data_IF_118036446132
#
_entry.id   IF_118036446132
#
_cell.length_a   1.000
_cell.length_b   1.000
_cell.length_c   1.000
_cell.angle_alpha   90.00
_cell.angle_beta   90.00
_cell.angle_gamma   90.00
#
_symmetry.space_group_name_H-M   'P 1'
#
loop_
_entity.id
_entity.type
_entity.pdbx_description
1 polymer ?
#
# COMPACT_ATOMS: atom_id res chain seq x y z
N UNK A 1 -14.59 34.77 -3.66
CA UNK A 1 -15.08 33.28 -4.22
C UNK A 1 -14.28 33.45 -5.35
N UNK A 2 -13.49 33.79 -6.59
CA UNK A 2 -12.60 33.75 -7.51
C UNK A 2 -11.55 33.14 -7.28
N UNK A 3 -11.03 34.27 -6.02
CA UNK A 3 -9.33 33.71 -5.23
C UNK A 3 -9.69 32.27 -4.49
N UNK A 4 -10.65 31.89 -4.19
CA UNK A 4 -10.49 30.55 -3.37
C UNK A 4 -10.28 29.47 -4.64
N UNK A 5 -10.98 29.92 -5.89
CA UNK A 5 -11.11 28.91 -6.90
C UNK A 5 -9.96 28.72 -7.28
N UNK A 6 -9.14 29.89 -7.51
CA UNK A 6 -7.96 30.04 -8.25
C UNK A 6 -6.74 29.25 -7.63
N UNK A 7 -6.97 29.42 -5.84
CA UNK A 7 -5.98 28.93 -5.15
C UNK A 7 -6.33 27.11 -5.07
N UNK A 8 -7.46 26.70 -5.16
CA UNK A 8 -7.66 25.08 -5.10
C UNK A 8 -7.48 25.00 -6.38
N UNK A 9 -7.45 25.67 -7.97
CA UNK A 9 -7.10 25.33 -9.03
C UNK A 9 -5.97 25.13 -9.20
N UNK A 10 -5.24 26.45 -8.71
CA UNK A 10 -3.36 26.32 -8.68
C UNK A 10 -3.23 24.96 -7.78
N UNK A 11 -3.31 24.62 -6.38
CA UNK A 11 -2.66 23.75 -5.83
C UNK A 11 -3.47 22.17 -6.52
N UNK A 12 -4.55 22.40 -6.92
CA UNK A 12 -5.17 21.37 -8.38
C UNK A 12 -3.54 21.04 -9.22
N UNK A 13 -3.28 22.09 -9.87
CA UNK A 13 -2.60 22.13 -11.19
C UNK A 13 -1.25 21.47 -10.95
N UNK A 14 -0.99 22.20 -9.60
CA UNK A 14 0.52 21.88 -9.16
C UNK A 14 1.08 20.21 -8.62
N UNK A 15 -0.29 19.97 -8.33
CA UNK A 15 -0.39 18.19 -7.92
C UNK A 15 -0.57 17.07 -8.70
N UNK A 16 -1.08 17.80 -9.81
CA UNK A 16 -1.52 17.33 -10.85
C UNK A 16 -0.07 16.88 -11.73
N UNK A 17 0.57 18.66 -11.98
CA UNK A 17 1.54 18.21 -12.27
C UNK A 17 2.84 17.43 -12.05
N UNK A 18 2.97 17.68 -10.59
CA UNK A 18 3.89 17.22 -9.96
C UNK A 18 3.93 15.52 -9.73
N UNK A 19 2.77 15.31 -9.37
CA UNK A 19 2.30 13.49 -9.36
C UNK A 19 2.01 12.95 -10.74
N UNK A 20 2.12 13.34 -11.66
CA UNK A 20 1.19 12.57 -13.06
C UNK A 20 1.63 13.15 -14.11
N UNK A 21 2.20 14.75 -14.55
CA UNK A 21 2.99 14.95 -15.54
C UNK A 21 4.22 14.44 -15.84
N UNK A 22 4.78 15.49 -14.68
CA UNK A 22 6.56 15.09 -14.38
C UNK A 22 6.87 13.85 -14.50
N UNK A 23 6.46 12.47 -13.78
CA UNK A 23 7.00 11.38 -14.07
C UNK A 23 6.37 10.48 -15.50
N UNK A 24 4.72 11.00 -15.94
CA UNK A 24 4.76 10.31 -17.12
C UNK A 24 6.11 10.96 -18.27
N UNK A 25 6.56 11.97 -18.25
CA UNK A 25 7.09 12.88 -19.02
C UNK A 25 8.69 12.42 -18.76
N UNK A 26 8.98 12.26 -18.04
CA UNK A 26 9.98 10.73 -17.85
C UNK A 26 10.02 9.78 -18.10
N UNK A 27 8.84 8.93 -17.97
CA UNK A 27 8.38 7.87 -18.53
C UNK A 27 8.78 7.57 -20.09
N UNK A 28 8.06 9.04 -20.77
CA UNK A 28 7.86 9.04 -22.27
C UNK A 28 9.65 9.24 -23.11
N UNK A 29 9.94 10.21 -22.22
CA UNK A 29 11.43 10.27 -22.28
C UNK A 29 12.08 9.12 -22.39
N UNK A 30 12.38 8.14 -21.44
CA UNK A 30 12.70 6.91 -21.08
C UNK A 30 12.20 5.78 -22.42
N UNK A 31 10.82 6.05 -22.59
CA UNK A 31 10.09 4.49 -23.62
C UNK A 31 10.56 4.91 -25.06
N UNK A 32 10.74 6.67 -25.88
CA UNK A 32 11.66 7.08 -27.04
C UNK A 32 12.66 6.86 -26.84
N UNK A 33 14.19 6.83 -25.59
CA UNK A 33 15.11 6.04 -25.72
C UNK A 33 15.38 4.34 -25.53
N UNK A 34 14.14 4.17 -25.28
CA UNK A 34 14.52 2.22 -25.33
C UNK A 34 13.75 2.13 -26.37
N UNK A 35 13.18 2.76 -27.19
CA UNK A 35 12.78 2.36 -28.31
C UNK A 35 13.55 2.50 -30.06
N UNK A 36 14.24 3.57 -29.59
CA UNK A 36 15.58 4.18 -30.43
C UNK A 36 16.72 3.22 -30.09
N UNK A 37 17.22 2.72 -28.62
CA UNK A 37 18.35 2.12 -28.36
C UNK A 37 17.85 0.46 -28.95
N UNK A 38 17.07 0.17 -27.85
CA UNK A 38 16.43 -1.60 -28.49
C UNK A 38 17.68 -2.06 -27.37
N UNK A 39 17.08 -4.38 -27.60
CA UNK A 39 18.22 -4.65 -26.68
C UNK A 39 19.25 -4.89 -26.88
N UNK A 40 19.76 -4.17 -28.52
CA UNK A 40 21.03 -4.48 -29.24
C UNK A 40 22.23 -4.10 -28.61
N UNK A 41 22.03 -2.63 -28.35
CA UNK A 41 23.35 -1.91 -27.63
C UNK A 41 22.42 -0.96 -27.16
N UNK A 42 21.98 -1.03 -25.59
CA UNK A 42 21.47 -0.11 -24.47
C UNK A 42 21.85 1.15 -24.18
N UNK A 43 23.12 1.25 -24.12
CA UNK A 43 24.19 2.59 -24.02
C UNK A 43 24.59 3.33 -24.94
N UNK A 44 24.26 3.18 -26.29
CA UNK A 44 24.48 3.62 -27.22
C UNK A 44 23.84 5.30 -27.63
N UNK A 45 24.75 6.48 -26.70
CA UNK A 45 24.31 7.76 -26.83
C UNK A 45 24.43 8.18 -28.42
N UNK A 46 24.98 7.54 -28.80
CA UNK A 46 25.45 8.03 -30.39
C UNK A 46 24.58 8.19 -31.08
N UNK A 47 23.66 7.50 -30.55
CA UNK A 47 22.13 7.09 -31.71
C UNK A 47 21.09 7.38 -31.33
N UNK A 48 21.49 8.06 -29.98
CA UNK A 48 20.17 9.48 -29.33
C UNK A 48 20.49 10.66 -29.94
N UNK A 49 21.52 10.80 -29.72
CA UNK A 49 22.04 12.49 -30.36
C UNK A 49 21.16 12.44 -31.53
N UNK A 50 21.75 11.48 -32.69
CA UNK A 50 21.56 11.67 -33.72
C UNK A 50 19.94 11.73 -34.18
N UNK A 51 19.22 11.18 -33.74
CA UNK A 51 17.62 11.21 -33.48
C UNK A 51 17.31 12.09 -32.77
N UNK A 52 17.76 13.09 -32.01
CA UNK A 52 17.39 14.28 -31.01
C UNK A 52 17.58 15.35 -31.98
N UNK A 53 18.99 15.12 -33.23
CA UNK A 53 19.08 16.02 -34.16
C UNK A 53 18.18 16.33 -35.04
N UNK A 54 17.48 14.78 -36.03
CA UNK A 54 16.82 14.86 -36.72
C UNK A 54 15.36 15.48 -36.31
N UNK A 55 15.05 14.89 -35.16
CA UNK A 55 13.97 16.10 -34.46
C UNK A 55 13.99 17.72 -34.11
N UNK A 56 15.53 18.07 -34.14
CA UNK A 56 15.59 19.58 -33.90
C UNK A 56 15.35 19.99 -35.51
N UNK A 57 16.30 19.40 -36.25
CA UNK A 57 16.02 19.86 -38.56
C UNK A 57 14.34 19.67 -38.22
N UNK A 58 13.48 18.94 -37.92
CA UNK A 58 11.98 18.83 -38.01
C UNK A 58 11.42 20.11 -37.76
N UNK A 59 11.69 20.36 -36.32
CA UNK A 59 11.05 21.50 -35.76
C UNK A 59 11.47 23.24 -36.34
N UNK A 60 12.96 23.23 -37.03
CA UNK A 60 13.27 24.33 -37.54
C UNK A 60 12.33 24.57 -38.70
N UNK A 61 11.92 23.88 -39.94
CA UNK A 61 11.55 23.55 -40.93
C UNK A 61 9.97 23.46 -40.48
N UNK A 62 9.17 23.97 -39.54
CA UNK A 62 7.43 24.11 -39.07
C UNK A 62 7.50 25.24 -38.54
N UNK A 63 8.41 26.04 -37.39
CA UNK A 63 8.70 27.32 -37.22
C UNK A 63 7.44 27.04 -35.72
N UNK A 64 7.36 27.66 -35.07
CA UNK A 64 7.34 28.41 -33.87
C UNK A 64 5.50 27.74 -33.61
N UNK A 65 4.67 27.53 -34.25
CA UNK A 65 3.39 26.95 -33.95
C UNK A 65 3.45 25.15 -33.86
N UNK A 66 4.70 24.42 -34.81
CA UNK A 66 4.59 23.34 -34.54
C UNK A 66 5.56 22.50 -33.15
N UNK A 67 6.30 23.41 -33.05
CA UNK A 67 6.97 23.22 -31.85
C UNK A 67 6.01 23.92 -30.52
N UNK A 68 4.74 24.33 -30.04
CA UNK A 68 4.05 24.72 -29.58
C UNK A 68 3.07 23.61 -29.54
N UNK A 69 2.46 22.88 -31.23
CA UNK A 69 1.49 22.18 -31.05
C UNK A 69 2.27 20.39 -30.77
N UNK A 70 3.43 20.11 -30.93
CA UNK A 70 4.42 18.92 -30.73
C UNK A 70 4.61 19.41 -29.30
N UNK A 71 4.64 20.13 -28.14
CA UNK A 71 4.88 20.44 -26.68
C UNK A 71 3.68 19.66 -26.04
N UNK A 72 2.55 20.33 -26.50
CA UNK A 72 1.10 20.11 -26.16
C UNK A 72 0.87 18.36 -26.24
N UNK A 73 1.04 18.49 -27.51
CA UNK A 73 0.95 16.58 -27.81
C UNK A 73 1.95 15.99 -26.73
N UNK A 74 3.06 16.17 -26.39
CA UNK A 74 3.75 15.56 -25.71
C UNK A 74 3.42 15.24 -24.26
N UNK A 75 2.57 16.74 -23.92
CA UNK A 75 2.27 16.84 -22.34
C UNK A 75 1.20 16.33 -22.17
N UNK A 76 0.05 16.46 -23.35
CA UNK A 76 -1.47 15.69 -23.15
C UNK A 76 -0.62 13.74 -23.47
N UNK A 77 0.35 13.61 -23.97
CA UNK A 77 0.32 12.20 -24.01
C UNK A 77 1.30 11.31 -22.65
N UNK A 78 1.42 12.37 -21.86
CA UNK A 78 2.17 12.32 -20.27
C UNK A 78 1.31 11.78 -19.53
N UNK A 79 0.11 12.83 -19.42
CA UNK A 79 -1.24 12.11 -18.60
C UNK A 79 -1.25 10.35 -18.79
N UNK A 80 -1.27 9.82 -20.05
CA UNK A 80 -1.41 8.57 -20.55
C UNK A 80 -0.71 7.63 -19.51
N UNK A 81 0.28 7.16 -19.27
CA UNK A 81 1.12 6.77 -18.12
C UNK A 81 0.91 7.25 -16.91
N UNK A 82 0.37 8.26 -16.37
CA UNK A 82 0.31 8.77 -15.17
C UNK A 82 -1.58 8.23 -14.72
N UNK A 83 -2.01 8.25 -15.36
CA UNK A 83 -3.41 7.20 -15.43
C UNK A 83 -3.43 5.86 -15.37
N UNK A 84 -2.71 5.71 -16.53
CA UNK A 84 -2.10 3.68 -16.11
C UNK A 84 -1.63 3.25 -15.02
N UNK A 85 -0.96 4.51 -13.71
CA UNK A 85 -0.23 3.91 -12.77
C UNK A 85 -1.08 4.01 -11.78
N UNK A 86 -2.39 5.11 -11.82
CA UNK A 86 -3.66 4.93 -10.82
C UNK A 86 -4.02 4.13 -11.26
N UNK A 87 -4.76 3.22 -11.99
CA UNK A 87 -5.54 1.86 -11.86
C UNK A 87 -4.50 1.12 -11.57
N UNK A 88 -3.20 1.04 -12.03
CA UNK A 88 -2.19 0.34 -11.72
C UNK A 88 -2.10 0.35 -10.50
N UNK A 89 -2.01 0.80 -9.31
CA UNK A 89 -1.76 1.40 -8.32
C UNK A 89 -3.15 0.52 -7.66
N UNK A 90 -4.05 0.35 -7.74
CA UNK A 90 -5.28 -0.11 -7.32
C UNK A 90 -5.69 -1.52 -7.36
N UNK A 91 -5.58 -1.63 -8.70
CA UNK A 91 -4.63 -3.28 -9.03
C UNK A 91 -3.79 -3.85 -7.51
N UNK A 92 -2.66 -3.09 -7.43
CA UNK A 92 -1.69 -3.34 -6.54
C UNK A 92 -2.48 -3.32 -5.08
N UNK A 93 -3.22 -2.61 -4.62
CA UNK A 93 -3.79 -2.34 -3.62
C UNK A 93 -4.51 -3.61 -3.26
N UNK A 94 -5.14 -3.90 -4.27
CA UNK A 94 -6.39 -5.22 -4.21
C UNK A 94 -5.57 -6.27 -4.04
N UNK A 95 -4.45 -6.59 -4.82
CA UNK A 95 -3.42 -7.90 -5.02
C UNK A 95 -2.74 -7.63 -3.37
N UNK A 96 -2.51 -6.34 -2.59
CA UNK A 96 -1.59 -6.60 -1.41
C UNK A 96 -2.52 -6.42 -0.20
N UNK A 97 -3.97 -6.60 -0.30
CA UNK A 97 -4.92 -6.64 0.90
C UNK A 97 -5.86 -7.06 0.64
N UNK A 98 -6.34 -7.35 -0.72
CA UNK A 98 -7.70 -8.70 -0.68
C UNK A 98 -7.29 -9.80 -1.14
N UNK A 99 -8.88 -10.76 -0.88
CA UNK A 99 -8.99 -11.61 -1.60
C UNK A 99 -8.74 -11.86 -2.60
N UNK A 100 -7.58 -12.88 -2.93
CA UNK A 100 -7.23 -13.25 -4.44
C UNK A 100 -7.87 -14.45 -4.91
N UNK A 101 -9.00 -14.24 -6.27
CA UNK A 101 -9.81 -15.12 -6.40
C UNK A 101 -9.13 -16.31 -6.99
N UNK A 102 -9.61 -17.26 -6.91
CA UNK A 102 -9.66 -18.75 -7.31
C UNK A 102 -8.19 -19.39 -6.34
N UNK A 103 -7.66 -20.95 -7.25
CA UNK A 103 -7.21 -21.51 -5.92
C UNK A 103 -5.72 -21.18 -5.35
N UNK A 104 -5.30 -19.99 -6.45
CA UNK A 104 -4.05 -19.36 -6.29
C UNK A 104 -3.75 -19.32 -4.76
N UNK A 105 -5.10 -17.92 -4.37
CA UNK A 105 -4.89 -17.41 -3.28
C UNK A 105 -4.95 -18.66 -2.21
N UNK A 106 -5.88 -19.55 -1.98
CA UNK A 106 -5.83 -20.38 -1.35
C UNK A 106 -4.72 -21.52 -0.84
N UNK A 107 -4.02 -21.85 -2.04
CA UNK A 107 -2.45 -22.64 -2.36
C UNK A 107 -1.59 -21.63 -1.34
N UNK A 108 -1.40 -20.15 -1.65
CA UNK A 108 -0.82 -19.60 -0.81
C UNK A 108 -0.95 -19.35 0.81
N UNK A 109 -2.25 -19.62 0.99
CA UNK A 109 -2.36 -19.18 2.25
C UNK A 109 -2.09 -21.00 3.20
N UNK A 110 -2.85 -21.66 2.46
CA UNK A 110 -2.14 -23.15 2.99
C UNK A 110 -0.74 -23.48 2.89
N UNK A 111 0.22 -22.96 2.36
CA UNK A 111 1.73 -22.79 2.71
C UNK A 111 1.98 -22.40 3.33
N UNK A 112 1.50 -21.19 3.61
CA UNK A 112 1.64 -20.34 4.87
C UNK A 112 1.65 -20.41 6.28
N UNK A 113 -0.24 -21.06 5.87
CA UNK A 113 -0.49 -21.82 7.77
C UNK A 113 0.85 -22.71 7.36
N UNK A 114 0.67 -23.75 7.15
CA UNK A 114 1.36 -24.70 6.85
C UNK A 114 3.69 -24.39 7.49
N UNK A 115 3.73 -23.21 7.05
CA UNK A 115 5.26 -22.44 7.62
C UNK A 115 4.68 -22.39 8.91
N UNK A 116 4.08 -21.01 9.42
CA UNK A 116 3.94 -20.90 10.40
C UNK A 116 3.15 -22.24 11.55
N UNK A 117 2.45 -23.54 11.23
CA UNK A 117 2.23 -24.27 12.29
C UNK A 117 3.30 -25.14 12.23
N UNK A 118 4.31 -25.31 11.53
CA UNK A 118 5.77 -26.17 12.25
C UNK A 118 6.65 -24.91 12.83
N UNK A 119 6.39 -23.58 12.81
CA UNK A 119 7.25 -22.45 13.84
C UNK A 119 6.50 -22.76 14.99
N UNK A 120 5.25 -23.07 15.33
CA UNK A 120 4.13 -22.69 16.41
C UNK A 120 4.64 -24.32 17.47
N UNK A 121 5.14 -25.15 16.28
CA UNK A 121 5.17 -26.84 16.77
C UNK A 121 6.92 -26.45 17.59
N UNK A 122 7.83 -25.47 17.35
CA UNK A 122 9.44 -25.27 17.64
C UNK A 122 9.13 -24.40 18.88
N UNK A 123 7.77 -23.82 19.33
CA UNK A 123 7.48 -22.87 20.38
C UNK A 123 6.48 -24.07 20.89
N UNK A 124 6.05 -24.60 20.71
CA UNK A 124 5.06 -25.38 21.79
C UNK A 124 6.28 -26.62 22.37
N UNK A 125 7.19 -27.23 21.61
CA UNK A 125 8.30 -28.53 21.83
C UNK A 125 9.23 -27.06 23.30
N UNK A 126 9.98 -26.01 22.82
CA UNK A 126 10.58 -25.71 23.75
C UNK A 126 9.72 -25.30 25.27
N UNK A 127 8.49 -24.94 25.29
CA UNK A 127 7.45 -24.81 26.17
C UNK A 127 7.63 -26.46 27.10
N UNK A 128 6.91 -27.52 26.53
CA UNK A 128 7.36 -28.41 27.43
C UNK A 128 8.61 -28.95 27.77
N UNK A 129 9.51 -28.79 27.35
CA UNK A 129 11.16 -29.08 27.67
C UNK A 129 11.52 -27.98 28.67
N UNK A 130 10.75 -26.91 29.16
CA UNK A 130 10.78 -25.86 30.13
C UNK A 130 9.69 -26.11 31.24
N UNK A 131 8.71 -26.57 30.83
CA UNK A 131 7.59 -26.93 32.44
C UNK A 131 8.23 -28.53 32.33
N UNK A 132 9.07 -29.47 32.23
CA UNK A 132 9.63 -30.67 32.04
C UNK A 132 10.99 -30.43 33.25
N UNK A 133 12.05 -29.49 32.64
CA UNK A 133 13.32 -29.40 32.85
C UNK A 133 13.68 -28.60 34.09
N UNK A 134 12.27 -27.25 34.62
CA UNK A 134 12.56 -26.24 34.39
C UNK A 134 13.82 -25.23 34.51
N UNK A 135 14.79 -25.47 33.22
CA UNK A 135 15.34 -24.39 32.08
C UNK A 135 15.51 -23.32 31.49
N UNK A 136 15.45 -22.10 32.39
CA UNK A 136 15.46 -21.00 31.93
C UNK A 136 15.57 -20.51 30.31
N UNK A 137 16.84 -21.83 30.00
CA UNK A 137 17.26 -21.37 28.35
C UNK A 137 16.06 -21.88 27.57
N UNK A 138 15.61 -22.44 27.71
CA UNK A 138 14.40 -23.50 26.88
C UNK A 138 13.38 -22.28 27.37
N UNK A 139 13.09 -21.55 28.09
CA UNK A 139 12.16 -20.59 28.01
C UNK A 139 12.45 -19.12 26.87
N UNK A 140 14.00 -18.92 27.21
CA UNK A 140 14.71 -18.46 26.02
C UNK A 140 13.84 -18.54 24.53
N UNK A 141 14.51 -19.69 24.56
CA UNK A 141 14.67 -20.28 23.37
C UNK A 141 12.84 -20.45 22.51
N UNK A 142 12.40 -20.46 23.50
CA UNK A 142 10.53 -20.70 23.01
C UNK A 142 10.42 -19.10 23.10
N UNK A 143 10.59 -17.96 24.08
CA UNK A 143 10.57 -16.61 23.22
C UNK A 143 10.99 -16.25 21.83
N UNK A 144 12.35 -17.13 21.86
CA UNK A 144 12.85 -16.74 20.19
C UNK A 144 12.16 -17.16 19.02
N UNK A 145 11.52 -18.33 19.44
CA UNK A 145 10.78 -19.62 18.41
C UNK A 145 9.41 -18.50 18.54
N UNK A 146 8.65 -17.95 19.48
CA UNK A 146 7.54 -17.37 19.26
C UNK A 146 7.48 -16.13 18.29
N UNK A 147 9.02 -15.10 18.59
CA UNK A 147 9.44 -14.16 17.66
C UNK A 147 9.67 -14.48 16.14
N UNK A 148 9.75 -15.76 15.82
CA UNK A 148 9.95 -16.27 14.69
C UNK A 148 8.91 -16.53 13.79
N UNK A 149 7.98 -17.08 14.88
CA UNK A 149 6.23 -17.24 14.10
C UNK A 149 5.59 -16.28 14.22
N UNK A 150 5.86 -14.87 15.17
CA UNK A 150 5.07 -13.88 14.34
C UNK A 150 5.77 -13.13 13.59
N UNK A 151 7.00 -13.43 12.90
CA UNK A 151 7.42 -12.76 11.96
C UNK A 151 6.73 -13.22 10.76
N UNK A 152 6.34 -14.45 11.22
CA UNK A 152 5.35 -15.13 9.73
C UNK A 152 4.04 -14.25 9.95
N UNK A 153 3.33 -14.34 10.80
CA UNK A 153 1.94 -13.83 11.09
C UNK A 153 1.71 -13.84 12.68
N UNK A 154 1.17 -13.52 13.79
CA UNK A 154 0.56 -13.27 14.71
C UNK A 154 -0.69 -14.55 14.73
N UNK A 155 -1.52 -13.93 14.14
CA UNK A 155 -2.62 -15.31 13.78
C UNK A 155 -2.69 -16.35 12.58
N UNK A 156 -3.39 -17.64 12.40
CA UNK A 156 -3.10 -18.08 11.58
C UNK A 156 -2.87 -17.37 10.83
N UNK A 157 -2.06 -17.60 9.20
CA UNK A 157 -2.50 -17.09 7.99
C UNK A 157 -3.95 -17.33 7.41
N UNK A 158 -4.45 -16.04 6.74
CA UNK A 158 -6.25 -15.98 6.11
C UNK A 158 -6.16 -15.27 5.06
N UNK A 159 -5.02 -14.48 5.01
CA UNK A 159 -4.70 -14.27 3.37
C UNK A 159 -3.96 -14.17 2.58
N UNK A 160 -3.51 -13.96 1.61
CA UNK A 160 -2.46 -14.72 1.03
C UNK A 160 -1.12 -13.69 0.95
N UNK A 161 -1.34 -12.20 1.30
CA UNK A 161 0.01 -11.30 1.44
C UNK A 161 0.02 -10.81 2.93
N UNK A 162 1.14 -11.15 3.92
CA UNK A 162 0.95 -10.54 4.73
C UNK A 162 0.40 -8.72 5.03
N UNK A 163 0.76 -8.11 3.92
CA UNK A 163 0.04 -7.06 4.38
C UNK A 163 -1.38 -6.98 4.47
N UNK A 164 -2.13 -7.89 3.98
CA UNK A 164 -3.53 -8.44 3.78
C UNK A 164 -3.90 -8.96 5.53
N UNK A 165 -2.74 -9.84 5.88
CA UNK A 165 -3.14 -10.34 6.92
C UNK A 165 -2.64 -9.60 7.89
N UNK A 166 -2.02 -8.61 7.94
CA UNK A 166 -2.36 -7.76 9.12
C UNK A 166 -3.14 -7.11 9.31
N UNK A 167 -3.66 -6.46 7.82
CA UNK A 167 -5.23 -5.62 8.49
C UNK A 167 -6.75 -6.72 8.85
N UNK A 168 -6.14 -7.75 8.71
CA UNK A 168 -7.40 -8.54 8.81
C UNK A 168 -6.73 -9.28 10.32
N UNK A 169 -5.94 -9.37 10.98
CA UNK A 169 -5.62 -9.32 12.20
C UNK A 169 -5.63 -8.29 13.05
N UNK A 170 -5.82 -7.59 12.48
CA UNK A 170 -6.19 -5.90 13.12
C UNK A 170 -7.77 -6.13 13.32
N UNK A 171 -8.43 -6.83 11.85
CA UNK A 171 -10.49 -6.63 11.98
C UNK A 171 -10.47 -7.68 13.16
N UNK A 172 -10.03 -9.08 13.02
CA UNK A 172 -10.36 -9.84 13.95
C UNK A 172 -9.98 -9.59 15.31
N UNK A 173 -8.80 -8.67 15.73
CA UNK A 173 -8.26 -8.58 17.22
C UNK A 173 -9.58 -7.55 17.25
N UNK A 174 -10.61 -6.69 16.92
CA UNK A 174 -10.95 -5.74 17.22
C UNK A 174 -12.17 -6.72 17.29
N UNK A 175 -12.69 -7.13 16.52
CA UNK A 175 -13.90 -8.32 16.33
C UNK A 175 -13.99 -8.87 17.83
N UNK A 176 -12.94 -9.51 18.05
CA UNK A 176 -12.51 -10.84 18.95
C UNK A 176 -12.46 -9.66 20.17
N UNK A 177 -12.21 -8.70 20.77
CA UNK A 177 -11.84 -8.06 22.06
C UNK A 177 -13.19 -6.92 22.25
N UNK A 178 -13.36 -6.69 20.99
CA UNK A 178 -14.86 -5.23 21.36
C UNK A 178 -16.22 -5.99 20.97
N UNK A 179 -15.89 -7.22 20.35
CA UNK A 179 -17.20 -8.11 20.00
C UNK A 179 -18.05 -7.36 19.23
N UNK A 180 -17.74 -6.17 18.34
CA UNK A 180 -18.14 -5.37 17.45
C UNK A 180 -17.52 -5.11 15.90
N UNK A 181 -18.00 -5.23 14.76
CA UNK A 181 -17.29 -5.12 13.44
C UNK A 181 -16.53 -4.30 13.37
N UNK A 182 -15.11 -4.02 12.88
CA UNK A 182 -14.75 -3.53 12.45
C UNK A 182 -15.01 -2.64 11.45
N UNK A 183 -15.33 -2.97 10.22
CA UNK A 183 -16.16 -2.43 9.21
C UNK A 183 -17.47 -1.30 9.70
N UNK A 184 -18.43 -1.99 10.75
CA UNK A 184 -19.34 -1.12 11.32
C UNK A 184 -19.13 -0.19 11.93
N UNK A 185 -18.21 -0.13 13.20
CA UNK A 185 -17.54 0.66 14.12
C UNK A 185 -16.44 1.70 13.32
N UNK A 186 -16.01 1.66 12.38
CA UNK A 186 -15.13 2.69 12.25
C UNK A 186 -15.65 3.90 11.18
N UNK A 187 -17.03 3.86 10.43
CA UNK A 187 -16.89 5.53 9.92
C UNK A 187 -17.26 6.26 11.17
N UNK A 188 -17.81 5.92 12.62
CA UNK A 188 -18.16 6.53 13.82
C UNK A 188 -16.69 7.07 14.53
N UNK A 189 -15.93 6.04 14.72
CA UNK A 189 -14.62 6.43 15.04
C UNK A 189 -14.17 7.16 14.52
N UNK A 190 -14.05 7.56 13.16
CA UNK A 190 -13.83 8.24 12.03
C UNK A 190 -14.56 9.76 12.76
N UNK A 191 -15.85 10.14 12.67
CA UNK A 191 -16.23 10.78 13.21
C UNK A 191 -16.47 11.53 14.50
N UNK A 192 -15.95 10.85 15.55
CA UNK A 192 -15.62 11.07 17.01
C UNK A 192 -13.85 11.49 17.16
N UNK A 193 -13.33 11.14 16.51
CA UNK A 193 -11.55 11.04 16.46
C UNK A 193 -11.49 12.82 15.36
N UNK A 194 -10.46 12.56 16.49
CA UNK A 194 -10.04 14.62 16.62
C UNK A 194 -9.47 14.76 15.17
N UNK A 195 -9.14 15.87 14.54
CA UNK A 195 -8.66 16.32 13.81
C UNK A 195 -6.73 15.73 13.27
N UNK A 196 -6.34 15.71 14.50
CA UNK A 196 -5.13 15.30 15.04
C UNK A 196 -5.16 13.90 14.52
N UNK A 197 -6.22 13.15 15.01
CA UNK A 197 -5.86 11.57 15.07
C UNK A 197 -6.45 11.30 13.29
N UNK A 198 -7.14 12.40 12.94
CA UNK A 198 -7.41 11.70 10.87
C UNK A 198 -6.31 12.36 10.39
N UNK A 199 -5.88 13.39 10.38
CA UNK A 199 -4.33 13.72 9.97
C UNK A 199 -3.14 12.68 9.87
N UNK A 200 -3.27 12.13 11.14
CA UNK A 200 -1.70 10.90 11.26
C UNK A 200 -2.56 9.52 10.84
N UNK A 201 -4.09 9.69 10.59
CA UNK A 201 -4.37 8.21 9.36
C UNK A 201 -4.29 8.74 7.98
N UNK A 202 -4.74 9.77 8.19
CA UNK A 202 -4.50 10.18 6.16
C UNK A 202 -3.35 10.35 5.77
N UNK A 203 -2.50 10.58 6.39
CA UNK A 203 -0.88 10.81 6.76
C UNK A 203 -0.16 9.04 6.38
N UNK A 204 -0.63 8.30 7.16
CA UNK A 204 -0.09 7.05 6.93
C UNK A 204 -0.64 6.57 5.57
N UNK A 205 -2.06 6.40 5.65
CA UNK A 205 -2.93 6.24 4.28
C UNK A 205 -2.08 6.62 3.06
N UNK A 206 -2.13 7.88 2.94
CA UNK A 206 -1.39 8.51 1.78
C UNK A 206 0.26 8.23 1.65
N UNK A 207 0.65 7.44 2.67
CA UNK A 207 2.17 6.98 2.34
C UNK A 207 2.43 5.74 1.91
N UNK A 208 1.24 4.64 2.39
CA UNK A 208 0.81 3.48 1.84
C UNK A 208 0.44 3.86 0.29
N UNK A 209 -0.18 4.85 -0.57
CA UNK A 209 -0.60 4.85 -1.45
C UNK A 209 0.59 5.63 -2.38
N UNK A 210 1.02 5.89 -1.93
CA UNK A 210 2.68 6.31 -2.20
C UNK A 210 3.24 5.24 -2.73
N UNK A 211 3.42 4.06 -1.89
CA UNK A 211 4.08 2.89 -2.12
C UNK A 211 3.08 2.12 -3.85
N UNK A 212 2.13 2.07 -3.34
CA UNK A 212 1.33 1.31 -4.49
C UNK A 212 1.28 2.26 -5.90
N UNK A 213 1.30 3.33 -6.00
CA UNK A 213 1.90 4.35 -7.03
C UNK A 213 3.23 4.03 -7.34
N UNK A 214 4.31 3.71 -6.70
CA UNK A 214 5.75 3.70 -6.78
C UNK A 214 5.84 1.86 -7.38
N UNK A 215 4.88 1.18 -6.80
CA UNK A 215 5.35 -0.08 -7.54
C UNK A 215 4.26 0.11 -9.19
N UNK A 216 3.29 0.35 -9.32
CA UNK A 216 2.66 0.78 -10.71
C UNK A 216 3.68 1.52 -11.58
N UNK A 217 4.99 2.63 -11.21
CA UNK A 217 5.47 2.93 -12.22
C UNK A 217 6.77 1.50 -12.28
N UNK A 218 6.94 1.16 -11.24
CA UNK A 218 7.92 0.09 -11.52
C UNK A 218 7.35 -1.14 -12.75
N UNK A 219 6.10 -1.58 -12.42
CA UNK A 219 5.78 -2.07 -13.88
C UNK A 219 5.29 -1.40 -14.71
N UNK A 220 4.94 -0.64 -15.09
CA UNK A 220 5.18 -0.12 -16.23
C UNK A 220 6.93 0.42 -16.71
N UNK A 221 7.95 -0.17 -16.32
CA UNK A 221 9.30 0.12 -16.71
C UNK A 221 9.65 -1.67 -16.74
N UNK A 222 8.78 -2.04 -16.24
CA UNK A 222 8.92 -3.72 -16.46
C UNK A 222 8.75 -3.76 -18.27
N UNK A 223 7.12 -3.74 -17.78
CA UNK A 223 6.23 -3.70 -19.38
C UNK A 223 6.99 -3.02 -20.44
N UNK A 224 7.40 -2.12 -20.23
CA UNK A 224 8.20 -0.90 -21.22
C UNK A 224 9.56 -1.74 -21.84
N UNK A 225 10.55 -2.52 -21.03
CA UNK A 225 11.79 -3.25 -21.09
C UNK A 225 11.22 -4.62 -21.36
N UNK A 226 10.45 -5.07 -21.25
CA UNK A 226 9.50 -6.24 -21.90
C UNK A 226 8.94 -6.11 -23.57
N UNK A 227 8.21 -4.75 -23.79
CA UNK A 227 8.27 -4.93 -25.33
C UNK A 227 9.40 -4.19 -26.28
N UNK A 228 10.41 -3.69 -25.61
CA UNK A 228 11.64 -3.30 -26.32
C UNK A 228 12.39 -3.87 -26.38
N UNK A 229 12.88 -4.94 -25.25
CA UNK A 229 13.99 -6.00 -25.09
C UNK A 229 14.99 -4.93 -23.96
N UNK A 230 14.68 -3.49 -24.03
CA UNK A 230 15.73 -3.25 -23.39
C UNK A 230 15.64 -3.37 -21.48
N UNK A 231 16.70 -4.17 -21.46
CA UNK A 231 17.02 -4.43 -20.14
C UNK A 231 17.20 -3.42 -18.97
N UNK A 232 18.03 -2.47 -19.32
CA UNK A 232 18.37 -1.29 -18.00
C UNK A 232 16.91 -0.66 -17.68
N UNK A 233 15.83 -1.20 -18.36
CA UNK A 233 14.60 -0.75 -17.80
C UNK A 233 13.86 -1.87 -16.91
N UNK A 234 13.97 -2.97 -17.34
CA UNK A 234 13.85 -3.40 -16.34
C UNK A 234 14.81 -4.06 -14.88
N UNK A 235 15.47 -3.90 -15.00
CA UNK A 235 16.35 -3.78 -13.89
C UNK A 235 15.71 -2.23 -13.13
N UNK A 236 15.52 -1.29 -13.39
CA UNK A 236 15.06 0.09 -12.73
C UNK A 236 13.98 -0.84 -12.36
N UNK A 237 13.11 -1.12 -13.29
CA UNK A 237 11.36 -1.06 -12.85
C UNK A 237 11.56 -2.44 -11.93
N UNK A 238 12.68 -3.51 -11.90
CA UNK A 238 12.71 -4.57 -10.81
C UNK A 238 12.98 -4.01 -9.47
N UNK A 239 13.87 -3.16 -9.44
CA UNK A 239 14.13 -2.12 -7.96
C UNK A 239 12.91 -1.46 -7.48
N UNK A 240 12.67 -0.47 -8.40
CA UNK A 240 11.82 0.17 -8.15
C UNK A 240 10.25 -0.74 -7.62
N UNK A 241 10.01 -1.84 -7.87
CA UNK A 241 8.64 -2.64 -7.26
C UNK A 241 8.97 -3.48 -6.43
N UNK A 242 10.48 -4.36 -6.44
CA UNK A 242 11.45 -4.36 -4.54
C UNK A 242 10.88 -3.53 -3.65
N UNK A 243 11.33 -1.99 -4.05
CA UNK A 243 11.45 -0.88 -2.95
C UNK A 243 10.39 -0.26 -2.91
N UNK A 244 8.81 -0.51 -3.78
CA UNK A 244 7.85 -0.25 -3.62
C UNK A 244 7.31 -1.15 -2.10
N UNK A 245 7.82 -2.48 -2.65
CA UNK A 245 6.89 -3.77 -1.76
C UNK A 245 7.70 -3.53 -0.41
N UNK A 246 8.91 -3.75 -0.12
CA UNK A 246 9.38 -3.10 1.14
C UNK A 246 9.00 -2.06 1.85
N UNK A 247 8.64 -0.91 1.08
CA UNK A 247 7.92 0.49 1.76
C UNK A 247 6.58 0.16 2.28
N UNK A 248 6.03 0.02 1.33
CA UNK A 248 4.52 -0.73 1.30
C UNK A 248 4.18 -1.76 2.54
N UNK A 249 4.81 -2.43 2.74
CA UNK A 249 4.84 -3.29 3.91
C UNK A 249 4.97 -2.59 5.62
N UNK A 250 6.24 -1.71 5.66
CA UNK A 250 6.47 -1.00 6.43
C UNK A 250 5.02 -0.16 7.01
N UNK A 251 4.87 0.87 5.62
CA UNK A 251 3.94 1.97 6.24
C UNK A 251 2.42 1.82 6.54
N UNK A 252 2.37 -0.02 5.89
CA UNK A 252 0.69 -0.42 5.77
C UNK A 252 0.65 -0.67 7.25
N UNK A 253 1.69 -1.59 7.64
CA UNK A 253 1.83 -1.90 9.45
C UNK A 253 1.50 -0.88 10.47
N UNK A 254 2.50 0.22 9.78
CA UNK A 254 2.37 1.70 10.83
C UNK A 254 1.02 2.32 10.97
N UNK A 255 0.00 2.05 9.47
CA UNK A 255 -0.94 2.18 9.69
C UNK A 255 -2.36 1.57 10.06
N UNK A 256 -2.00 -0.06 10.38
CA UNK A 256 -2.59 -0.85 11.27
C UNK A 256 -2.35 -0.32 12.35
N UNK A 257 -1.08 -0.26 12.99
CA UNK A 257 -0.98 -0.02 14.47
C UNK A 257 -1.65 1.40 14.79
N UNK A 258 -1.37 2.20 14.12
CA UNK A 258 -2.50 3.37 14.42
C UNK A 258 -3.78 3.52 14.63
N UNK A 259 -4.57 2.91 12.95
CA UNK A 259 -5.91 2.22 13.25
C UNK A 259 -6.31 1.27 14.38
N UNK A 260 -5.60 0.30 15.12
CA UNK A 260 -5.48 -0.07 16.52
C UNK A 260 -5.75 0.52 17.74
N UNK A 261 -4.77 1.75 17.57
CA UNK A 261 -4.67 2.84 18.51
C UNK A 261 -5.80 3.51 18.55
N UNK A 262 -6.26 4.34 17.53
CA UNK A 262 -7.42 4.69 17.58
C UNK A 262 -9.22 4.21 18.29
N UNK A 263 -8.82 2.96 17.61
CA UNK A 263 -9.94 2.57 18.07
C UNK A 263 -9.72 2.21 19.59
N UNK A 264 -8.73 1.57 20.20
CA UNK A 264 -8.61 1.67 21.67
C UNK A 264 -8.85 2.69 22.57
N UNK A 265 -8.41 3.90 22.15
CA UNK A 265 -8.62 4.95 22.38
C UNK A 265 -9.80 5.90 22.30
N UNK A 266 -10.86 5.90 21.06
CA UNK A 266 -11.93 6.34 21.48
C UNK A 266 -12.65 5.43 20.94
N UNK A 267 -13.14 4.29 21.46
CA UNK A 267 -14.11 3.28 21.48
C UNK A 267 -14.58 3.74 22.11
N UNK A 268 -14.68 4.14 23.32
CA UNK A 268 -15.34 4.31 24.83
C UNK A 268 -16.04 5.87 24.33
N UNK A 269 -14.97 6.83 23.98
CA UNK A 269 -16.03 8.12 23.30
C UNK A 269 -17.07 7.54 22.47
N UNK A 270 -17.02 6.64 21.82
CA UNK A 270 -18.19 6.41 20.76
C UNK A 270 -19.40 6.04 21.60
N UNK A 271 -19.00 4.81 22.10
CA UNK A 271 -19.84 4.48 22.99
C UNK A 271 -20.91 4.88 23.79
N UNK A 272 -20.29 6.28 24.63
CA UNK A 272 -20.91 7.61 25.44
C UNK A 272 -21.87 8.03 24.57
N UNK A 273 -21.38 8.18 23.46
CA UNK A 273 -22.02 9.07 22.51
C UNK A 273 -23.13 8.36 21.77
N UNK A 274 -23.07 7.48 21.98
CA UNK A 274 -24.73 6.82 21.54
C UNK A 274 -25.27 6.08 23.23
N UNK A 275 -25.34 6.55 24.16
CA UNK A 275 -25.82 6.63 24.98
C UNK A 275 -25.36 5.87 25.83
N UNK A 276 -24.55 4.62 25.83
CA UNK A 276 -23.89 3.34 26.60
C UNK A 276 -23.41 4.19 27.70
N UNK A 277 -23.85 3.50 29.34
CA UNK A 277 -22.81 4.11 29.79
C UNK A 277 -22.09 2.87 30.14
N UNK A 278 -20.30 3.83 30.40
CA UNK A 278 -18.96 3.44 30.07
C UNK A 278 -18.50 3.78 31.46
N UNK A 279 -18.24 2.80 32.88
CA UNK A 279 -17.68 3.24 33.73
C UNK A 279 -16.37 3.28 33.59
N UNK A 280 -15.88 4.38 34.71
CA UNK A 280 -14.08 4.14 34.63
C UNK A 280 -13.24 2.64 35.07
N UNK A 281 -12.91 2.31 34.31
CA UNK A 281 -11.88 1.26 34.22
C UNK A 281 -11.82 0.06 33.30
N UNK A 282 -12.02 -1.51 33.87
CA UNK A 282 -12.33 -2.40 33.00
C UNK A 282 -13.97 -2.35 32.32
N UNK A 283 -13.91 -2.16 31.03
CA UNK A 283 -15.09 -2.47 30.41
C UNK A 283 -15.58 -4.26 29.95
N UNK A 284 -16.70 -4.40 30.63
CA UNK A 284 -17.20 -5.76 30.56
C UNK A 284 -17.64 -6.20 29.31
N UNK A 285 -17.19 -7.14 28.43
CA UNK A 285 -17.51 -7.40 27.24
C UNK A 285 -19.07 -7.49 26.75
N UNK A 286 -19.74 -7.48 27.81
CA UNK A 286 -21.66 -7.07 27.34
C UNK A 286 -21.35 -5.89 27.20
N UNK A 287 -20.66 -4.23 27.83
CA UNK A 287 -21.07 -3.32 26.84
C UNK A 287 -20.79 -3.06 25.70
N UNK A 288 -19.83 -3.83 25.23
CA UNK A 288 -19.45 -4.12 23.85
C UNK A 288 -20.10 -4.72 22.69
N UNK A 289 -21.01 -5.97 23.64
CA UNK A 289 -21.80 -6.72 22.49
C UNK A 289 -23.07 -5.42 22.35
N UNK A 290 -23.70 -4.99 23.73
CA UNK A 290 -24.63 -3.85 23.47
C UNK A 290 -24.27 -2.94 22.63
N UNK A 291 -22.94 -2.27 22.38
CA UNK A 291 -23.02 -1.07 21.26
C UNK A 291 -23.19 -1.75 19.78
N UNK A 292 -22.79 -3.27 19.61
CA UNK A 292 -23.12 -3.90 18.36
C UNK A 292 -24.20 -4.08 18.42
N UNK A 293 -25.49 -4.23 18.93
CA UNK A 293 -26.97 -4.85 18.69
C UNK A 293 -27.27 -2.73 18.23
N UNK A 294 -26.61 -1.80 19.12
CA UNK A 294 -27.24 -0.74 18.88
C UNK A 294 -26.99 -0.21 17.41
N UNK A 295 -25.38 -0.41 16.99
CA UNK A 295 -24.78 -0.07 15.89
C UNK A 295 -25.87 -0.26 14.34
N UNK A 296 -26.72 -2.14 14.85
CA UNK A 296 -27.06 -2.81 13.56
C UNK A 296 -28.63 -2.24 13.68
N UNK A 297 -28.94 -2.32 14.96
CA UNK A 297 -30.50 -1.39 14.56
C UNK A 297 -30.67 0.05 13.84
N UNK A 298 -29.94 0.58 13.79
CA UNK A 298 -29.94 1.90 13.15
C UNK A 298 -29.80 1.92 11.58
N UNK A 299 -29.46 0.79 11.29
CA UNK A 299 -29.05 0.28 9.38
C UNK A 299 -30.95 -0.29 9.13
#
# INVERSE_FOLDING_TARGET
MAGLLDEIGGKLAERWVSLLALPGLLFLGTAWAAHVLGGGRPFDVGRLLREVERYADWTDAHGGAGLFLALAAVLLLAVVPGLAVQALARAVQVLWLGPWPGGAGERLVRRRRARRERADAEVVAHLRNHERDGDEAELAAARAAEARRDRIAPLPPARPTRMGDRMHALEHRVGAYYAVPFTAVWPRLWLSATEADRGEIRTAAGAFEASTRLCGWGLLYAALACATGWWPALVAGAVVVLAAWWLGRERLFALADLADAVVDLRLRSVARAVGIAVPPGPVAPATWRELDLVLRRRR
#
